data_IF_657570391109
#
_entry.id   IF_657570391109
#
_cell.length_a   1.000
_cell.length_b   1.000
_cell.length_c   1.000
_cell.angle_alpha   90.00
_cell.angle_beta   90.00
_cell.angle_gamma   90.00
#
_symmetry.space_group_name_H-M   'P 1'
#
loop_
_entity.id
_entity.type
_entity.pdbx_description
1 polymer ?
#
# COMPACT_ATOMS: atom_id res chain seq x y z
N UNK A 1 -4.57 -17.40 -3.55
CA UNK A 1 -5.04 -16.63 -5.31
C UNK A 1 -4.34 -17.41 -5.76
N UNK A 2 -3.21 -16.95 -6.06
CA UNK A 2 -2.63 -17.82 -7.52
C UNK A 2 -2.68 -19.21 -7.59
N UNK A 3 -2.80 -19.80 -6.76
CA UNK A 3 -2.92 -21.31 -6.65
C UNK A 3 -4.04 -21.80 -6.99
N UNK A 4 -5.14 -21.02 -6.67
CA UNK A 4 -6.45 -21.38 -6.46
C UNK A 4 -6.86 -21.05 -8.00
N UNK A 5 -6.23 -19.97 -8.62
CA UNK A 5 -6.75 -19.70 -10.10
C UNK A 5 -5.89 -20.21 -11.01
N UNK A 6 -4.44 -20.57 -10.77
CA UNK A 6 -3.66 -21.56 -11.66
C UNK A 6 -4.50 -22.83 -12.44
N UNK A 7 -5.20 -23.55 -10.74
CA UNK A 7 -5.96 -24.77 -11.30
C UNK A 7 -7.58 -24.95 -11.23
N UNK A 8 -8.10 -23.39 -11.23
CA UNK A 8 -9.86 -23.05 -11.62
C UNK A 8 -9.60 -24.03 -13.16
N UNK A 9 -10.65 -24.55 -13.27
CA UNK A 9 -10.99 -25.28 -14.86
C UNK A 9 -11.37 -23.81 -15.68
N UNK A 10 -12.14 -22.55 -15.16
CA UNK A 10 -12.32 -21.60 -16.08
C UNK A 10 -10.94 -20.63 -16.28
N UNK A 11 -10.38 -20.69 -15.09
CA UNK A 11 -9.23 -19.43 -15.22
C UNK A 11 -7.95 -20.27 -15.90
N UNK A 12 -7.45 -21.00 -15.35
CA UNK A 12 -6.30 -21.90 -15.98
C UNK A 12 -6.03 -21.94 -17.05
N UNK A 13 -6.70 -22.06 -18.23
CA UNK A 13 -5.61 -21.94 -19.28
C UNK A 13 -5.67 -20.49 -20.31
N UNK A 14 -6.17 -19.24 -19.37
CA UNK A 14 -6.01 -18.08 -20.08
C UNK A 14 -5.11 -17.02 -18.92
N UNK A 15 -4.77 -18.01 -17.91
CA UNK A 15 -3.87 -16.87 -16.93
C UNK A 15 -2.34 -17.56 -17.52
N UNK A 16 -1.67 -16.37 -17.78
CA UNK A 16 0.14 -16.46 -17.78
C UNK A 16 0.54 -16.28 -16.23
N UNK A 17 1.25 -17.40 -15.98
CA UNK A 17 1.74 -17.83 -14.49
C UNK A 17 3.37 -17.15 -14.64
N UNK A 18 3.64 -17.05 -16.00
CA UNK A 18 5.10 -16.67 -15.81
C UNK A 18 5.53 -15.15 -15.72
N UNK A 19 3.73 -14.35 -16.12
CA UNK A 19 3.75 -13.07 -15.87
C UNK A 19 3.31 -12.35 -15.05
N UNK A 20 3.09 -12.78 -13.80
CA UNK A 20 1.97 -12.25 -13.28
C UNK A 20 2.60 -10.75 -12.17
N UNK A 21 1.50 -9.57 -12.10
CA UNK A 21 2.06 -8.45 -11.18
C UNK A 21 1.16 -8.43 -10.25
N UNK A 22 1.62 -7.98 -9.40
CA UNK A 22 0.75 -7.60 -8.19
C UNK A 22 0.61 -6.10 -7.65
N UNK A 23 -0.28 -5.65 -7.92
CA UNK A 23 -1.12 -4.20 -7.50
C UNK A 23 -1.43 -3.88 -6.07
N UNK A 24 -0.77 -2.95 -5.11
CA UNK A 24 -1.37 -2.34 -4.04
C UNK A 24 -1.81 -1.16 -3.42
N UNK A 25 -2.21 -0.88 -2.93
CA UNK A 25 -2.76 0.46 -2.75
C UNK A 25 -2.71 0.42 -0.58
N UNK A 26 -2.36 1.19 -0.23
CA UNK A 26 -2.19 1.52 1.10
C UNK A 26 -1.72 0.51 1.98
N UNK A 27 -2.28 -0.41 2.83
CA UNK A 27 -2.19 -2.03 3.27
C UNK A 27 -1.99 -2.85 2.32
N UNK A 28 -2.64 -2.94 0.89
CA UNK A 28 -2.59 -3.62 -0.46
C UNK A 28 -0.98 -3.14 -0.62
N UNK A 29 -0.66 -1.86 -0.49
CA UNK A 29 0.64 -1.95 -1.12
C UNK A 29 2.11 -2.38 -0.49
N UNK A 30 2.04 -2.29 1.08
CA UNK A 30 2.30 -3.16 2.02
C UNK A 30 2.38 -4.16 1.84
N UNK A 31 1.50 -5.16 1.32
CA UNK A 31 1.10 -6.82 1.28
C UNK A 31 1.72 -7.41 -0.30
N UNK A 32 2.01 -6.25 -0.94
CA UNK A 32 2.49 -6.01 -2.13
C UNK A 32 3.93 -5.94 -2.17
N UNK A 33 4.36 -5.25 -1.36
CA UNK A 33 6.01 -5.11 -1.23
C UNK A 33 6.57 -6.44 -0.52
N UNK A 34 5.71 -7.16 0.47
CA UNK A 34 6.52 -8.22 1.47
C UNK A 34 6.02 -9.25 0.35
N UNK A 35 5.17 -9.22 -0.90
CA UNK A 35 4.52 -10.51 -2.03
C UNK A 35 6.24 -10.38 -2.59
N UNK A 36 6.86 -9.05 -2.77
CA UNK A 36 7.87 -9.23 -4.04
C UNK A 36 9.03 -9.12 -3.33
N UNK A 37 8.94 -9.59 -1.12
CA UNK A 37 10.33 -9.69 -1.16
C UNK A 37 10.73 -8.81 0.22
N UNK A 38 10.11 -7.74 0.25
CA UNK A 38 10.60 -6.87 1.33
C UNK A 38 10.21 -7.45 2.68
N UNK A 39 11.10 -7.40 3.35
CA UNK A 39 11.00 -7.34 4.36
C UNK A 39 10.33 -6.25 5.86
N UNK A 40 9.15 -6.73 6.59
CA UNK A 40 9.53 -5.75 7.63
C UNK A 40 10.54 -5.60 8.44
N UNK A 41 10.51 -4.57 9.68
CA UNK A 41 11.50 -4.09 10.22
C UNK A 41 10.79 -3.81 11.88
N UNK A 42 10.81 -4.28 13.00
CA UNK A 42 9.60 -4.49 14.19
C UNK A 42 10.43 -3.08 14.72
N UNK A 43 11.39 -2.76 15.12
CA UNK A 43 12.04 -1.92 16.08
C UNK A 43 12.25 -0.68 15.42
N UNK A 44 12.40 -0.71 13.70
CA UNK A 44 12.58 0.18 13.33
C UNK A 44 11.04 0.68 13.19
N UNK A 45 10.03 0.39 12.87
CA UNK A 45 8.63 0.75 12.82
C UNK A 45 8.17 1.45 14.44
N UNK A 46 8.56 1.07 15.30
CA UNK A 46 8.33 0.77 16.85
C UNK A 46 8.90 2.06 16.97
N UNK A 47 10.56 2.52 16.43
CA UNK A 47 10.85 3.92 17.00
C UNK A 47 10.05 4.68 15.74
N UNK A 48 9.81 4.60 15.24
CA UNK A 48 8.96 5.42 13.98
C UNK A 48 7.59 6.08 14.87
N UNK A 49 6.90 5.22 15.35
CA UNK A 49 5.44 5.17 16.29
C UNK A 49 5.81 5.96 17.32
N UNK A 50 7.04 6.09 18.26
CA UNK A 50 7.91 6.74 19.28
C UNK A 50 7.44 7.99 19.27
N UNK A 51 7.61 8.41 17.99
CA UNK A 51 7.67 9.95 18.00
C UNK A 51 6.55 10.49 17.35
N UNK A 52 6.46 9.39 15.96
CA UNK A 52 4.59 9.72 15.00
C UNK A 52 3.63 9.19 15.71
N UNK A 53 2.98 10.06 15.96
CA UNK A 53 1.67 9.39 16.67
C UNK A 53 -0.09 9.90 15.96
N UNK A 54 0.40 9.74 14.53
CA UNK A 54 -0.77 9.75 13.42
C UNK A 54 -0.49 8.43 12.65
N UNK A 55 -1.53 8.34 11.55
CA UNK A 55 -1.82 7.82 10.55
C UNK A 55 -1.70 5.80 11.36
N UNK A 56 -1.01 5.50 10.64
CA UNK A 56 -1.00 4.29 11.09
C UNK A 56 -0.62 3.37 12.24
N UNK A 57 0.65 4.54 13.03
CA UNK A 57 1.06 5.05 14.35
C UNK A 57 -0.07 4.62 15.19
N UNK A 58 -1.64 5.42 15.16
CA UNK A 58 -2.80 5.86 15.39
C UNK A 58 -3.03 4.76 15.98
N UNK A 59 -3.07 3.52 15.01
CA UNK A 59 -3.75 2.42 15.53
C UNK A 59 -3.04 1.54 16.94
N UNK A 60 -1.82 1.34 17.21
CA UNK A 60 -1.47 0.85 18.47
C UNK A 60 -1.93 1.77 19.65
N UNK A 61 -2.76 3.09 19.44
CA UNK A 61 -3.27 3.64 20.48
C UNK A 61 -4.57 2.90 21.28
N UNK A 62 -4.34 3.25 22.40
CA UNK A 62 -5.70 2.66 23.41
C UNK A 62 -7.04 2.83 22.32
N UNK A 63 -8.25 2.40 22.15
CA UNK A 63 -9.12 3.20 21.52
C UNK A 63 -10.51 1.71 21.83
N UNK A 64 -11.40 1.82 20.64
CA UNK A 64 -12.37 0.92 20.26
C UNK A 64 -12.29 0.07 18.82
N UNK A 65 -12.47 -0.87 19.19
CA UNK A 65 -12.68 -1.74 17.89
C UNK A 65 -13.80 -2.29 17.89
N UNK A 66 -14.44 -3.07 16.32
CA UNK A 66 -15.28 -3.69 16.50
C UNK A 66 -15.49 -5.61 15.81
N UNK A 67 -15.81 -6.37 16.86
CA UNK A 67 -16.07 -8.10 16.79
C UNK A 67 -17.59 -7.82 16.39
N UNK A 68 -17.49 -8.29 15.12
CA UNK A 68 -18.97 -8.84 15.12
C UNK A 68 -20.39 -7.90 15.68
N UNK A 69 -19.74 -6.44 15.15
CA UNK A 69 -20.92 -5.21 15.07
C UNK A 69 -20.81 -4.68 16.43
N UNK A 70 -20.18 -5.52 17.73
CA UNK A 70 -20.20 -5.24 19.15
C UNK A 70 -18.72 -4.34 19.02
N UNK A 71 -18.67 -2.76 20.14
CA UNK A 71 -17.82 -2.23 20.15
C UNK A 71 -16.97 -3.12 21.11
N UNK A 72 -15.66 -3.32 21.30
CA UNK A 72 -14.63 -3.41 22.34
C UNK A 72 -13.31 -2.01 22.81
N UNK A 73 -13.85 -1.77 23.90
CA UNK A 73 -12.24 -1.50 24.21
C UNK A 73 -10.87 -2.13 23.93
N UNK A 74 -9.58 -1.36 23.60
CA UNK A 74 -8.23 -2.24 23.85
C UNK A 74 -7.33 -0.79 24.51
N UNK A 75 -6.37 -1.70 25.34
CA UNK A 75 -5.59 -0.86 25.80
C UNK A 75 -4.46 -0.53 24.63
N UNK A 76 -3.57 0.27 24.70
CA UNK A 76 -2.15 0.22 23.88
C UNK A 76 -1.33 -0.48 24.03
N UNK A 77 -1.30 -1.01 22.64
CA UNK A 77 -0.01 -2.03 22.08
C UNK A 77 1.32 -1.31 22.11
N UNK A 78 1.85 -2.27 22.71
CA UNK A 78 3.22 -2.29 22.86
C UNK A 78 3.84 -2.91 21.91
N UNK A 79 4.27 -2.42 20.37
CA UNK A 79 4.54 -3.11 19.53
C UNK A 79 6.28 -3.83 19.74
N UNK A 80 6.79 -3.95 20.76
CA UNK A 80 8.22 -4.49 20.92
C UNK A 80 7.45 -6.02 21.58
N UNK A 81 6.50 -5.96 21.99
CA UNK A 81 5.41 -6.72 22.65
C UNK A 81 5.22 -7.87 21.64
N UNK A 82 5.05 -7.99 20.19
CA UNK A 82 4.21 -8.45 19.86
C UNK A 82 5.21 -9.35 19.07
N UNK A 83 4.66 -10.49 18.01
CA UNK A 83 5.74 -12.12 17.80
C UNK A 83 6.79 -11.29 16.60
N UNK A 84 7.54 -10.95 17.09
CA UNK A 84 9.11 -10.13 16.00
C UNK A 84 9.02 -11.56 14.90
N UNK A 85 9.35 -12.59 15.32
CA UNK A 85 9.55 -13.66 13.81
C UNK A 85 8.23 -13.37 12.81
N UNK A 86 7.03 -13.28 13.47
CA UNK A 86 6.10 -13.32 12.42
C UNK A 86 6.18 -11.90 11.88
N UNK A 87 6.18 -10.88 12.24
CA UNK A 87 6.05 -9.78 11.96
C UNK A 87 7.13 -9.25 11.09
N UNK A 88 8.41 -9.95 10.98
CA UNK A 88 9.35 -9.52 10.34
C UNK A 88 9.68 -11.14 8.87
N UNK A 89 8.90 -11.68 9.29
CA UNK A 89 8.95 -13.15 7.87
C UNK A 89 9.08 -12.72 6.83
N UNK A 90 9.46 -13.46 6.24
CA UNK A 90 9.76 -13.69 4.50
C UNK A 90 8.44 -13.71 3.82
N UNK A 91 7.22 -13.18 3.41
CA UNK A 91 6.53 -13.46 2.18
C UNK A 91 6.43 -13.66 0.56
N UNK A 92 7.80 -13.96 0.61
CA UNK A 92 8.16 -14.04 -0.93
C UNK A 92 7.49 -15.07 -1.97
N UNK A 93 6.57 -14.32 -2.86
CA UNK A 93 6.28 -15.49 -3.54
C UNK A 93 7.27 -14.54 -5.29
N UNK A 94 7.65 -16.26 -5.27
CA UNK A 94 8.89 -15.87 -6.38
C UNK A 94 7.93 -15.98 -7.76
N UNK A 95 6.31 -16.20 -7.81
CA UNK A 95 5.56 -16.05 -9.11
C UNK A 95 5.49 -14.59 -9.48
N UNK A 96 5.79 -13.68 -8.74
CA UNK A 96 5.39 -12.45 -9.07
C UNK A 96 6.99 -12.01 -9.82
N UNK A 97 6.53 -11.23 -10.35
CA UNK A 97 7.25 -10.60 -11.57
C UNK A 97 7.44 -8.97 -11.13
N UNK A 98 6.29 -8.46 -11.21
CA UNK A 98 6.20 -7.35 -11.05
C UNK A 98 5.55 -6.83 -9.90
N UNK A 99 5.58 -5.50 -9.02
CA UNK A 99 4.73 -4.80 -8.15
C UNK A 99 4.98 -3.52 -8.61
N UNK A 100 3.13 -2.95 -8.15
CA UNK A 100 3.01 -1.36 -8.55
C UNK A 100 2.27 -1.25 -7.05
N UNK A 101 2.76 -0.27 -6.40
CA UNK A 101 2.88 0.08 -5.01
C UNK A 101 2.06 1.68 -5.03
N UNK A 102 1.04 1.57 -5.00
CA UNK A 102 0.49 3.33 -4.40
C UNK A 102 0.15 3.30 -2.89
N UNK A 103 0.72 4.92 -2.80
CA UNK A 103 0.96 5.21 -1.20
C UNK A 103 0.81 3.86 -0.41
N UNK A 104 2.44 2.99 -0.23
CA UNK A 104 1.91 1.80 0.55
C UNK A 104 2.36 2.33 1.86
N UNK A 105 1.16 1.67 2.42
CA UNK A 105 0.76 1.65 4.11
C UNK A 105 2.68 0.78 4.40
N UNK A 106 2.74 1.15 6.34
CA UNK A 106 3.63 1.17 6.89
C UNK A 106 5.40 1.32 6.03
N UNK A 107 5.09 2.62 5.37
CA UNK A 107 6.42 3.25 4.39
C UNK A 107 7.82 3.13 5.39
N UNK A 108 7.63 3.35 6.76
CA UNK A 108 9.18 3.02 8.07
C UNK A 108 8.82 1.82 8.71
N UNK A 109 8.32 0.92 8.15
CA UNK A 109 8.50 -0.64 9.02
C UNK A 109 9.24 -1.29 7.88
N UNK A 110 10.20 -0.75 6.99
CA UNK A 110 11.10 -2.04 6.30
C UNK A 110 12.19 -2.07 6.47
N UNK A 111 12.91 -3.06 6.52
CA UNK A 111 14.26 -3.67 6.60
C UNK A 111 14.69 -3.18 5.38
N UNK A 112 15.98 -2.24 5.16
CA UNK A 112 16.89 -1.81 4.08
C UNK A 112 17.47 -2.92 3.40
N UNK A 113 17.96 -3.66 3.51
CA UNK A 113 18.98 -4.63 3.35
C UNK A 113 17.76 -5.59 2.52
N UNK A 114 16.53 -5.98 3.02
CA UNK A 114 15.61 -6.64 2.07
C UNK A 114 15.42 -5.81 0.50
N UNK A 115 14.72 -5.01 1.29
CA UNK A 115 14.87 -3.76 -0.15
C UNK A 115 15.76 -3.75 -1.70
N UNK A 116 16.71 -3.87 -1.06
CA UNK A 116 18.22 -3.88 -1.95
C UNK A 116 18.30 -5.30 -2.52
N UNK A 117 17.64 -6.32 -1.90
CA UNK A 117 17.56 -7.63 -2.47
C UNK A 117 16.23 -7.73 -3.44
N UNK A 118 15.27 -6.82 -3.86
CA UNK A 118 14.06 -7.42 -4.59
C UNK A 118 14.96 -7.24 -6.34
N UNK A 119 14.50 -8.50 -6.64
CA UNK A 119 15.09 -8.38 -7.82
C UNK A 119 13.93 -8.42 -9.22
N UNK A 120 12.79 -7.88 -8.37
CA UNK A 120 11.79 -7.40 -9.64
C UNK A 120 11.41 -6.44 -10.16
N UNK A 121 10.74 -5.99 -10.62
CA UNK A 121 10.62 -4.31 -11.10
C UNK A 121 9.51 -4.12 -10.15
N UNK A 122 9.42 -3.09 -9.78
CA UNK A 122 8.62 -2.31 -8.34
C UNK A 122 8.52 -1.05 -8.79
N UNK A 123 7.19 -0.28 -8.72
CA UNK A 123 7.16 1.03 -9.35
C UNK A 123 6.16 1.44 -8.32
N UNK A 124 6.52 2.63 -7.50
CA UNK A 124 6.35 2.86 -6.72
C UNK A 124 5.22 4.44 -7.11
N UNK A 125 4.18 4.34 -6.54
CA UNK A 125 3.55 5.70 -6.91
C UNK A 125 2.92 6.31 -5.53
N UNK A 126 3.48 7.56 -5.29
CA UNK A 126 2.70 8.62 -4.07
C UNK A 126 1.68 9.54 -4.34
N UNK A 127 0.35 9.69 -4.22
CA UNK A 127 -0.46 10.65 -3.86
C UNK A 127 -0.49 12.01 -3.58
N UNK A 128 0.11 12.92 -4.09
CA UNK A 128 -0.13 14.00 -3.02
C UNK A 128 1.58 14.72 -4.18
N UNK A 129 1.83 16.24 -3.42
CA UNK A 129 3.02 16.52 -4.16
C UNK A 129 4.40 16.62 -3.01
N UNK A 130 5.21 16.87 -3.09
CA UNK A 130 5.99 16.91 -2.43
C UNK A 130 6.15 17.69 -1.34
N UNK A 131 6.38 16.93 0.34
CA UNK A 131 5.99 17.50 1.46
C UNK A 131 3.99 17.96 1.73
N UNK A 132 3.29 17.45 0.99
CA UNK A 132 2.41 16.80 1.22
C UNK A 132 1.93 15.70 1.82
N UNK A 133 2.72 14.63 1.31
CA UNK A 133 2.30 12.94 1.24
C UNK A 133 2.73 12.69 2.78
N UNK A 134 1.74 11.92 3.38
CA UNK A 134 2.13 11.83 4.68
C UNK A 134 3.43 10.79 4.75
N UNK A 135 3.97 10.73 5.93
CA UNK A 135 5.48 9.79 6.40
C UNK A 135 4.93 8.20 6.91
N UNK A 136 3.83 8.40 6.70
CA UNK A 136 3.23 6.86 6.75
C UNK A 136 3.32 5.95 5.06
N UNK A 137 2.84 6.86 4.08
CA UNK A 137 3.08 6.21 2.87
C UNK A 137 4.17 6.57 2.32
N UNK A 138 4.72 7.55 2.42
CA UNK A 138 6.28 8.02 1.45
C UNK A 138 7.03 7.00 0.99
N UNK A 139 7.41 6.39 -0.28
CA UNK A 139 7.62 5.33 -0.54
C UNK A 139 9.13 5.79 -1.87
N UNK A 140 9.43 7.10 -1.45
CA UNK A 140 10.70 7.91 -2.18
C UNK A 140 11.47 7.30 -1.68
N UNK A 141 11.83 7.01 -0.53
CA UNK A 141 13.08 6.65 0.14
C UNK A 141 12.95 4.99 0.09
N UNK A 142 11.68 4.34 -0.31
CA UNK A 142 11.97 2.92 -0.49
C UNK A 142 12.43 2.58 -1.94
N UNK A 143 11.78 3.41 -2.53
CA UNK A 143 12.23 3.39 -4.00
C UNK A 143 13.77 3.30 -4.86
N UNK A 144 13.92 4.38 -3.49
CA UNK A 144 15.97 4.58 -3.23
C UNK A 144 16.79 3.59 -3.40
N UNK A 145 16.01 2.36 -2.67
CA UNK A 145 17.05 1.06 -2.10
C UNK A 145 16.23 -0.21 -2.78
N UNK A 146 15.66 -0.13 -3.63
CA UNK A 146 15.13 -1.48 -4.60
C UNK A 146 15.73 -1.12 -6.20
N UNK A 147 16.66 -1.99 -5.98
CA UNK A 147 17.51 -2.52 -7.78
C UNK A 147 16.72 -1.44 -9.03
N UNK A 148 15.64 -1.95 -8.97
CA UNK A 148 14.90 -1.93 -10.11
C UNK A 148 13.70 -1.44 -10.10
N UNK A 149 13.45 -0.22 -9.37
CA UNK A 149 12.44 0.61 -8.60
C UNK A 149 12.46 1.93 -9.77
N UNK A 150 10.68 2.16 -10.09
CA UNK A 150 11.02 3.40 -10.38
C UNK A 150 9.57 4.51 -9.25
N UNK A 151 9.96 5.63 -9.21
CA UNK A 151 9.27 6.32 -8.27
C UNK A 151 8.41 7.30 -9.29
N UNK A 152 7.19 7.61 -9.03
CA UNK A 152 6.24 8.65 -9.24
C UNK A 152 5.33 9.17 -8.08
N UNK A 153 4.83 10.78 -8.50
CA UNK A 153 3.74 11.10 -7.92
C UNK A 153 2.36 11.42 -8.68
N UNK A 154 1.27 11.58 -8.02
CA UNK A 154 0.08 11.97 -8.75
C UNK A 154 0.54 13.64 -7.77
N UNK A 155 0.40 14.49 -8.84
CA UNK A 155 0.43 15.96 -7.85
C UNK A 155 -1.76 16.44 -7.66
N UNK A 156 -1.75 17.29 -6.44
CA UNK A 156 -2.96 17.28 -6.70
C UNK A 156 -3.66 16.29 -5.55
N UNK A 157 -3.57 15.15 -5.39
CA UNK A 157 -3.78 13.82 -4.97
C UNK A 157 -3.69 14.15 -3.78
N UNK A 158 -4.61 13.02 -2.61
CA UNK A 158 -4.43 12.84 -1.47
C UNK A 158 -4.46 11.09 -1.13
N UNK A 159 -4.17 10.67 0.08
CA UNK A 159 -4.29 9.45 -0.17
C UNK A 159 -5.70 8.61 -0.29
N UNK A 160 -6.61 9.18 -0.04
CA UNK A 160 -8.13 8.64 -0.64
C UNK A 160 -8.16 9.11 -1.72
N UNK A 161 -7.30 9.83 -2.44
CA UNK A 161 -8.14 9.78 -3.92
C UNK A 161 -7.93 8.28 -4.96
N UNK A 162 -7.39 7.27 -3.80
CA UNK A 162 -7.59 6.09 -4.60
C UNK A 162 -8.36 5.49 -4.93
N UNK A 163 -9.63 6.06 -3.53
CA UNK A 163 -11.13 5.28 -3.73
C UNK A 163 -11.96 5.71 -4.51
N UNK A 164 -12.67 5.43 -5.02
CA UNK A 164 -14.27 5.92 -6.19
C UNK A 164 -14.62 6.92 -5.64
N UNK A 165 -15.12 7.82 -6.55
CA UNK A 165 -16.24 9.13 -6.26
C UNK A 165 -17.11 9.00 -5.23
N UNK A 166 -17.33 9.96 -4.13
CA UNK A 166 -17.92 9.59 -3.43
C UNK A 166 -19.54 9.76 -4.07
N UNK A 167 -20.34 9.31 -3.56
CA UNK A 167 -21.83 9.41 -4.50
C UNK A 167 -22.45 10.91 -3.37
N UNK A 168 -23.15 11.67 -4.22
CA UNK A 168 -23.68 12.86 -3.21
C UNK A 168 -24.43 12.66 -2.28
N UNK A 169 -24.10 13.39 -1.20
CA UNK A 169 -23.88 13.06 0.53
C UNK A 169 -23.02 12.34 0.94
N UNK A 170 -22.51 11.60 0.59
CA UNK A 170 -21.49 10.43 1.13
C UNK A 170 -20.53 11.13 1.90
N UNK A 171 -20.12 12.42 1.80
CA UNK A 171 -19.07 13.59 2.71
C UNK A 171 -19.79 13.45 3.72
N UNK A 172 -21.01 14.16 4.12
CA UNK A 172 -22.29 14.05 4.81
C UNK A 172 -22.84 13.15 6.11
N UNK A 173 -22.59 11.76 5.28
CA UNK A 173 -22.85 10.63 6.14
C UNK A 173 -21.79 10.09 6.27
N UNK A 174 -20.61 9.92 6.15
CA UNK A 174 -19.32 9.78 6.20
C UNK A 174 -18.89 10.07 7.83
N UNK A 175 -19.16 11.85 8.01
CA UNK A 175 -19.23 12.67 8.98
C UNK A 175 -20.36 12.70 9.87
N UNK A 176 -21.86 11.35 9.53
CA UNK A 176 -22.14 11.30 10.60
C UNK A 176 -21.80 10.83 11.70
N UNK A 177 -21.49 9.34 10.70
CA UNK A 177 -20.83 8.12 11.41
C UNK A 177 -19.72 8.28 12.34
N UNK A 178 -18.98 9.81 12.56
CA UNK A 178 -17.82 9.81 13.13
C UNK A 178 -16.83 9.45 12.28
N UNK A 179 -16.95 9.74 11.25
CA UNK A 179 -15.71 9.36 9.89
C UNK A 179 -14.74 10.97 9.92
N UNK A 180 -13.48 11.02 10.13
CA UNK A 180 -12.47 12.05 10.71
C UNK A 180 -11.57 12.21 9.11
N UNK A 181 -11.42 10.96 8.27
CA UNK A 181 -10.65 10.73 7.12
C UNK A 181 -11.15 11.87 5.91
N UNK A 182 -10.38 12.43 5.64
CA UNK A 182 -10.97 13.11 4.25
C UNK A 182 -11.33 12.51 2.94
N UNK A 183 -12.02 10.91 3.61
CA UNK A 183 -12.45 10.07 2.09
C UNK A 183 -12.69 10.96 0.71
N UNK A 184 -13.93 12.00 0.90
CA UNK A 184 -14.53 12.53 0.06
C UNK A 184 -13.63 13.77 -0.70
N UNK A 185 -12.43 13.98 -0.11
CA UNK A 185 -11.98 15.39 -0.57
C UNK A 185 -10.39 14.71 -1.49
N UNK A 186 -10.48 15.41 -2.72
CA UNK A 186 -9.42 15.36 -3.52
C UNK A 186 -8.29 16.37 -3.88
N UNK A 187 -7.84 16.77 -2.52
CA UNK A 187 -6.65 17.39 -2.85
C UNK A 187 -6.73 18.75 -3.41
N UNK A 188 -5.69 19.63 -3.65
CA UNK A 188 -5.62 20.84 -4.34
C UNK A 188 -6.86 21.23 -5.84
N UNK A 189 -8.35 20.94 -5.83
CA UNK A 189 -9.08 21.15 -6.87
C UNK A 189 -8.89 20.59 -8.09
N UNK A 190 -8.43 19.19 -8.18
CA UNK A 190 -8.32 18.58 -9.37
C UNK A 190 -10.09 17.63 -9.08
N UNK A 191 -10.20 16.92 -10.19
CA UNK A 191 -11.14 16.31 -9.76
C UNK A 191 -10.82 14.68 -9.94
N UNK A 192 -11.07 13.71 -9.17
CA UNK A 192 -11.16 12.19 -8.65
C UNK A 192 -11.25 11.87 -10.16
N UNK A 193 -11.70 11.46 -11.02
CA UNK A 193 -11.61 11.63 -12.31
C UNK A 193 -10.34 11.52 -13.07
N UNK A 194 -9.86 12.62 -12.88
CA UNK A 194 -8.53 13.26 -13.78
C UNK A 194 -7.28 12.64 -12.77
N UNK A 195 -7.75 12.49 -11.23
CA UNK A 195 -6.43 11.97 -10.66
C UNK A 195 -6.42 10.16 -10.92
N UNK A 196 -7.67 9.60 -10.97
CA UNK A 196 -7.69 8.33 -11.25
C UNK A 196 -7.30 8.05 -12.64
N UNK A 197 -7.79 8.76 -13.83
CA UNK A 197 -6.74 8.70 -15.15
C UNK A 197 -5.28 8.62 -15.01
N UNK A 198 -4.67 9.75 -14.29
CA UNK A 198 -3.03 8.99 -14.30
C UNK A 198 -2.87 7.99 -13.99
N UNK A 199 -3.48 7.79 -12.54
CA UNK A 199 -3.00 6.62 -12.02
C UNK A 199 -3.14 5.47 -12.85
N UNK A 200 -4.79 5.57 -13.78
CA UNK A 200 -4.62 3.77 -14.19
C UNK A 200 -3.27 4.31 -15.58
N UNK A 201 -2.93 5.44 -16.13
CA UNK A 201 -2.12 5.43 -16.86
C UNK A 201 -0.47 4.72 -16.77
N UNK A 202 0.04 5.23 -15.50
CA UNK A 202 0.70 4.67 -14.43
C UNK A 202 1.17 3.40 -14.23
N UNK A 203 0.00 3.01 -13.57
CA UNK A 203 -0.33 1.38 -13.65
C UNK A 203 -0.37 0.57 -14.90
N UNK A 204 -0.62 0.94 -15.72
CA UNK A 204 -0.83 0.52 -16.87
C UNK A 204 0.36 0.07 -17.67
N UNK A 205 1.47 1.14 -18.11
CA UNK A 205 2.79 1.39 -18.15
C UNK A 205 3.91 0.35 -17.59
N UNK A 206 3.60 0.84 -15.91
CA UNK A 206 4.35 0.02 -15.00
C UNK A 206 4.50 -1.37 -15.30
N UNK A 207 3.26 -2.18 -15.72
CA UNK A 207 2.71 -3.65 -15.73
C UNK A 207 3.22 -3.91 -17.62
N UNK A 208 3.03 -3.22 -18.44
CA UNK A 208 2.92 -3.44 -19.76
C UNK A 208 4.90 -3.39 -20.05
N UNK A 209 5.82 -2.23 -19.49
CA UNK A 209 6.78 -2.23 -19.33
C UNK A 209 7.65 -4.03 -18.72
N UNK A 210 7.01 -4.45 -17.88
CA UNK A 210 7.30 -5.07 -16.88
C UNK A 210 6.60 -6.63 -17.25
N UNK A 211 5.81 -6.41 -17.36
CA UNK A 211 5.00 -8.37 -17.97
C UNK A 211 5.15 -8.75 -19.40
N UNK A 212 5.15 -8.00 -20.12
CA UNK A 212 5.38 -7.89 -21.76
C UNK A 212 6.52 -9.13 -21.91
N UNK A 213 6.20 -10.09 -22.68
CA UNK A 213 7.56 -10.80 -23.46
C UNK A 213 8.53 -9.89 -23.79
N UNK A 214 9.76 -10.03 -24.22
CA UNK A 214 10.66 -9.67 -24.82
C UNK A 214 10.77 -9.94 -26.34
N UNK A 215 10.22 -9.01 -26.93
CA UNK A 215 9.86 -8.69 -28.58
C UNK A 215 10.86 -9.53 -29.29
#
# INVERSE_FOLDING_TARGET
VIDRLATDPQFSSVIDRDHIGVVGFSLGGAAAMEIAGARANLEAYARYCDTYKKWDCAWYAAGRAYVDDRPIAFDKVDLRKIDRARFEQSNLDRRVKSAVLIDPGLAQAYDAQSLKEIAIAMTFINLGSPGTIPAAVIASGLAALAPHASYATVAGADHFSFLPECKEGGAELLKSFGEVDPICNDGEGRSRADIHSDLIDLVREALQLTLKEPS
#
